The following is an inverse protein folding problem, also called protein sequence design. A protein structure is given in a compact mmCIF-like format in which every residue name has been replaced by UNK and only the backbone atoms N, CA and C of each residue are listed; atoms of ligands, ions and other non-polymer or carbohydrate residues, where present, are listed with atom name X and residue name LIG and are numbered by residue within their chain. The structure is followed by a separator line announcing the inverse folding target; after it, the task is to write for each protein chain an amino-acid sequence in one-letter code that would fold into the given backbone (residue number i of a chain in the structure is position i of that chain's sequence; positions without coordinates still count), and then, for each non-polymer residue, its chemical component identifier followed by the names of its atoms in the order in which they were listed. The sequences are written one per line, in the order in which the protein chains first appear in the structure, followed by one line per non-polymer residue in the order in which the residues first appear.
data_IF_701438750441
#
_entry.id   IF_701438750441
#
_cell.length_a   1.000
_cell.length_b   1.000
_cell.length_c   1.000
_cell.angle_alpha   90.00
_cell.angle_beta   90.00
_cell.angle_gamma   90.00
#
_symmetry.space_group_name_H-M   'P 1'
#
loop_
_entity.id
_entity.type
_entity.pdbx_description
1 polymer ?
#
# COMPACT_ATOMS: atom_id res chain seq x y z
N UNK A 1 -23.41 1.53 0.44
CA UNK A 1 -22.28 3.10 0.10
C UNK A 1 -22.11 2.65 -1.44
N UNK A 2 -21.67 3.92 -2.49
CA UNK A 2 -20.83 3.41 -3.62
C UNK A 2 -19.69 3.39 -3.65
N UNK A 3 -19.15 2.52 -4.65
CA UNK A 3 -17.87 2.33 -4.73
C UNK A 3 -17.34 3.35 -4.89
N UNK A 4 -15.95 3.18 -4.07
CA UNK A 4 -14.69 5.09 -4.10
C UNK A 4 -14.83 5.21 -5.90
N UNK A 5 -14.44 4.78 -7.17
CA UNK A 5 -14.80 5.13 -8.10
C UNK A 5 -15.68 6.02 -8.63
N UNK A 6 -16.85 5.85 -7.99
CA UNK A 6 -18.28 6.75 -8.42
C UNK A 6 -18.39 7.93 -7.62
N UNK A 7 -17.01 8.35 -6.45
CA UNK A 7 -16.78 9.94 -5.96
C UNK A 7 -16.23 10.31 -6.86
N UNK A 8 -16.79 11.56 -7.05
CA UNK A 8 -16.53 12.44 -8.48
C UNK A 8 -14.98 12.83 -8.09
N UNK A 9 -14.71 13.45 -7.37
CA UNK A 9 -13.58 13.82 -6.73
C UNK A 9 -12.70 12.52 -6.83
N UNK A 10 -12.52 11.18 -6.38
CA UNK A 10 -11.40 9.92 -7.01
C UNK A 10 -11.27 9.82 -8.11
N UNK A 11 -12.74 10.22 -8.90
CA UNK A 11 -12.29 9.46 -10.57
C UNK A 11 -12.27 10.59 -10.64
N UNK A 12 -12.07 11.71 -10.79
CA UNK A 12 -11.05 12.97 -11.48
C UNK A 12 -9.50 12.93 -10.90
N UNK A 13 -9.47 12.96 -10.30
CA UNK A 13 -7.64 12.67 -9.87
C UNK A 13 -7.30 11.09 -10.24
N UNK A 14 -7.90 9.96 -10.43
CA UNK A 14 -7.74 8.87 -11.11
C UNK A 14 -7.68 9.29 -12.74
N UNK A 15 -8.56 9.78 -13.21
CA UNK A 15 -8.46 10.52 -14.67
C UNK A 15 -7.01 11.50 -15.02
N UNK A 16 -6.92 12.36 -13.92
CA UNK A 16 -5.63 12.60 -14.10
C UNK A 16 -4.24 12.15 -14.36
N UNK A 17 -4.62 11.61 -13.03
CA UNK A 17 -3.09 10.49 -12.75
C UNK A 17 -3.12 9.85 -14.45
N UNK A 18 -4.06 9.10 -14.50
CA UNK A 18 -3.76 8.11 -16.26
C UNK A 18 -3.23 9.31 -17.63
N UNK A 19 -3.72 10.19 -17.39
CA UNK A 19 -3.53 11.16 -18.43
C UNK A 19 -1.79 11.62 -17.94
N UNK A 20 -1.24 11.43 -17.08
CA UNK A 20 0.29 11.81 -16.86
C UNK A 20 0.61 10.85 -16.97
N UNK A 21 0.04 9.52 -16.61
CA UNK A 21 0.69 8.24 -17.17
C UNK A 21 1.18 8.16 -18.60
N UNK A 22 -0.27 8.63 -19.29
CA UNK A 22 -0.10 8.45 -21.00
C UNK A 22 0.77 9.45 -21.38
N UNK A 23 1.36 10.58 -20.62
CA UNK A 23 2.01 11.67 -21.13
C UNK A 23 3.45 11.68 -21.16
N UNK A 24 3.96 10.16 -19.54
CA UNK A 24 5.42 9.76 -19.17
C UNK A 24 5.86 9.20 -20.36
N UNK A 25 4.59 7.62 -20.61
CA UNK A 25 4.83 6.71 -21.49
C UNK A 25 5.28 7.31 -23.05
N UNK A 26 4.68 8.23 -23.37
CA UNK A 26 5.18 8.94 -24.60
C UNK A 26 6.49 9.99 -24.88
N UNK A 27 6.76 10.28 -23.29
CA UNK A 27 8.23 10.94 -23.22
C UNK A 27 9.32 9.89 -23.44
N UNK A 28 8.88 9.07 -22.56
CA UNK A 28 9.96 7.36 -22.50
C UNK A 28 9.94 7.02 -23.71
N UNK A 29 8.50 6.19 -24.38
CA UNK A 29 8.99 5.88 -25.93
C UNK A 29 10.28 7.33 -26.69
N UNK A 30 9.70 8.55 -26.74
CA UNK A 30 10.98 9.03 -27.81
C UNK A 30 12.31 9.13 -26.99
N UNK A 31 11.93 9.12 -25.68
CA UNK A 31 13.99 9.01 -25.43
C UNK A 31 14.33 7.60 -25.96
N UNK A 32 13.62 6.95 -25.36
CA UNK A 32 13.96 5.10 -26.05
C UNK A 32 14.67 5.48 -27.87
N UNK A 33 13.80 5.86 -28.58
CA UNK A 33 14.04 6.51 -29.46
C UNK A 33 14.85 7.28 -30.05
N UNK A 34 15.08 8.27 -29.48
CA UNK A 34 16.35 9.04 -29.75
C UNK A 34 17.98 8.41 -29.45
N UNK A 35 17.89 7.74 -28.03
CA UNK A 35 18.60 6.94 -27.47
C UNK A 35 19.08 5.88 -28.90
N UNK A 36 18.00 5.14 -29.23
CA UNK A 36 18.50 4.42 -30.54
C UNK A 36 19.13 4.92 -32.03
N UNK A 37 18.72 6.05 -32.33
CA UNK A 37 18.94 6.98 -33.57
C UNK A 37 20.59 7.36 -33.20
N UNK A 38 20.84 7.81 -31.93
CA UNK A 38 22.17 8.43 -30.98
C UNK A 38 23.19 6.85 -31.77
N UNK A 39 22.86 5.73 -30.85
CA UNK A 39 23.28 4.47 -31.35
C UNK A 39 23.55 4.56 -32.59
N UNK A 40 22.47 4.28 -33.32
CA UNK A 40 22.55 3.97 -34.79
C UNK A 40 23.63 4.64 -35.63
N UNK A 41 23.81 5.76 -35.41
CA UNK A 41 24.63 6.79 -35.93
C UNK A 41 25.77 7.15 -35.48
N UNK A 42 26.25 6.81 -34.19
CA UNK A 42 27.81 6.37 -33.59
C UNK A 42 28.57 5.29 -34.76
N UNK A 43 29.65 6.67 -35.38
CA UNK A 43 30.42 5.27 -36.42
C UNK A 43 31.48 4.74 -35.43
N UNK A 44 32.13 3.78 -35.96
CA UNK A 44 33.01 2.58 -35.40
C UNK A 44 34.26 3.68 -35.01
N UNK A 45 34.96 3.99 -33.62
CA UNK A 45 35.39 5.27 -33.30
C UNK A 45 36.71 4.91 -34.53
N UNK A 46 37.23 3.89 -34.84
CA UNK A 46 38.46 3.88 -35.63
C UNK A 46 37.88 3.99 -37.18
N UNK A 47 37.00 3.88 -37.98
CA UNK A 47 36.64 4.28 -38.97
C UNK A 47 36.05 6.24 -39.08
N UNK A 48 35.59 6.60 -38.42
CA UNK A 48 35.79 7.91 -38.11
C UNK A 48 36.83 8.57 -37.58
N UNK A 49 37.63 8.25 -36.93
CA UNK A 49 38.66 9.40 -36.64
C UNK A 49 40.17 8.74 -38.49
N UNK A 50 39.70 7.99 -39.01
CA UNK A 50 40.26 7.78 -40.47
C UNK A 50 39.97 8.52 -41.43
N UNK A 51 38.46 8.95 -41.31
CA UNK A 51 37.30 9.85 -42.33
C UNK A 51 38.01 11.25 -42.13
N UNK A 52 37.73 11.60 -40.73
CA UNK A 52 38.17 12.46 -40.40
C UNK A 52 39.62 13.48 -40.51
N UNK A 53 40.65 12.61 -40.50
CA UNK A 53 41.71 12.68 -41.01
C UNK A 53 42.26 12.80 -42.27
N UNK A 54 41.30 12.37 -43.37
CA UNK A 54 41.00 12.21 -44.52
C UNK A 54 40.52 13.74 -44.65
N UNK A 55 39.35 14.13 -44.51
CA UNK A 55 38.92 15.08 -44.92
C UNK A 55 39.68 16.56 -44.33
N UNK A 56 40.28 16.17 -43.16
CA UNK A 56 41.10 17.94 -43.13
C UNK A 56 42.19 17.72 -44.03
N UNK A 57 42.66 16.75 -44.03
CA UNK A 57 44.01 16.38 -45.80
C UNK A 57 43.45 16.99 -46.43
N UNK A 58 42.56 16.94 -46.81
CA UNK A 58 41.76 17.40 -48.24
C UNK A 58 41.41 18.73 -48.01
N UNK A 59 40.47 19.39 -46.72
CA UNK A 59 40.28 20.39 -46.59
C UNK A 59 40.90 21.74 -45.62
N UNK A 60 41.81 21.28 -45.07
CA UNK A 60 42.36 21.91 -44.10
C UNK A 60 41.40 22.51 -42.59
N UNK A 61 40.46 22.05 -42.39
CA UNK A 61 39.40 21.95 -41.78
C UNK A 61 39.07 21.00 -40.59
N UNK A 62 39.07 20.75 -39.53
CA UNK A 62 38.82 19.90 -38.54
C UNK A 62 37.35 20.15 -38.14
N UNK A 63 36.41 19.13 -38.73
CA UNK A 63 35.14 18.90 -38.16
C UNK A 63 35.51 17.74 -36.96
N UNK A 64 34.81 17.85 -36.09
CA UNK A 64 34.37 16.66 -34.87
C UNK A 64 33.55 15.82 -35.71
N UNK A 65 34.13 14.95 -35.12
CA UNK A 65 33.51 12.95 -34.96
C UNK A 65 32.11 12.95 -34.77
N UNK A 66 31.57 13.81 -34.10
CA UNK A 66 30.47 13.66 -33.59
C UNK A 66 29.38 14.27 -34.72
N UNK A 67 29.15 13.42 -35.50
CA UNK A 67 27.41 13.46 -36.22
C UNK A 67 26.25 13.35 -35.73
N UNK A 68 26.91 13.50 -34.23
CA UNK A 68 25.42 13.53 -33.58
C UNK A 68 24.74 14.71 -33.94
N UNK A 69 23.37 15.08 -34.72
CA UNK A 69 22.92 16.54 -34.73
C UNK A 69 22.62 17.14 -32.94
N UNK A 70 23.28 18.19 -32.99
CA UNK A 70 22.90 19.13 -31.83
C UNK A 70 21.60 19.12 -30.99
N UNK A 71 20.91 19.11 -32.17
CA UNK A 71 19.53 19.26 -32.04
C UNK A 71 18.96 17.93 -31.00
N UNK A 72 19.43 16.52 -31.67
CA UNK A 72 18.86 15.45 -30.90
C UNK A 72 19.32 15.65 -29.87
N UNK A 73 20.56 15.75 -29.47
CA UNK A 73 21.43 15.98 -27.95
C UNK A 73 20.08 16.63 -26.85
N UNK A 74 20.11 18.00 -27.78
CA UNK A 74 19.60 19.02 -26.83
C UNK A 74 18.00 18.07 -26.63
N UNK A 75 17.22 18.22 -27.67
CA UNK A 75 15.91 17.25 -27.23
C UNK A 75 16.01 16.18 -26.48
N UNK A 76 17.12 15.14 -25.93
CA UNK A 76 16.89 14.21 -25.27
C UNK A 76 17.03 14.81 -24.10
N UNK A 77 17.89 16.08 -23.79
CA UNK A 77 17.66 17.28 -22.33
C UNK A 77 16.43 17.66 -21.83
N UNK A 78 15.76 18.08 -22.92
CA UNK A 78 14.49 18.19 -22.95
C UNK A 78 13.49 17.57 -22.37
N UNK A 79 13.55 16.35 -22.74
CA UNK A 79 12.98 15.03 -22.92
C UNK A 79 13.31 14.88 -21.14
N UNK A 80 14.37 14.63 -21.09
CA UNK A 80 14.75 13.98 -19.51
C UNK A 80 14.51 14.87 -18.48
N UNK A 81 14.44 16.61 -18.92
CA UNK A 81 13.69 16.97 -17.51
C UNK A 81 11.92 17.41 -17.51
N UNK A 82 11.50 17.00 -18.92
CA UNK A 82 9.67 16.60 -18.89
C UNK A 82 9.10 15.27 -18.07
N UNK A 83 10.27 14.13 -18.27
CA UNK A 83 10.36 12.95 -17.67
C UNK A 83 10.09 13.33 -15.82
N UNK A 84 11.26 13.97 -15.56
CA UNK A 84 11.38 13.82 -14.13
C UNK A 84 10.16 15.22 -13.54
N UNK A 85 9.75 15.90 -14.25
CA UNK A 85 8.61 16.80 -14.30
C UNK A 85 7.03 15.93 -14.21
N UNK A 86 7.61 15.12 -14.98
CA UNK A 86 6.05 14.43 -14.76
C UNK A 86 6.31 12.83 -13.69
N UNK A 87 7.12 12.40 -13.83
CA UNK A 87 7.19 11.62 -11.85
C UNK A 87 7.15 12.35 -11.13
N UNK A 88 7.38 13.50 -10.84
CA UNK A 88 7.13 14.16 -9.80
C UNK A 88 5.15 14.85 -9.94
N UNK A 89 5.07 15.28 -11.05
CA UNK A 89 3.36 15.73 -10.83
C UNK A 89 2.45 13.92 -10.24
N UNK A 90 3.39 13.01 -10.99
CA UNK A 90 2.44 11.72 -10.38
C UNK A 90 2.70 11.28 -9.08
N UNK A 91 3.36 11.31 -8.13
CA UNK A 91 3.89 11.52 -6.81
C UNK A 91 3.20 12.43 -6.58
N UNK A 92 3.05 13.70 -6.93
CA UNK A 92 2.25 14.84 -6.04
C UNK A 92 0.57 14.18 -6.26
N UNK A 93 -0.03 13.58 -7.54
CA UNK A 93 -1.53 13.27 -7.60
C UNK A 93 -1.67 11.76 -6.59
N UNK A 94 -0.64 11.10 -6.85
CA UNK A 94 -0.84 9.58 -6.19
C UNK A 94 -1.06 10.03 -4.18
N UNK A 95 -0.14 10.70 -3.97
CA UNK A 95 -0.44 10.99 -2.77
C UNK A 95 -1.90 11.68 -2.30
N UNK A 96 -1.84 12.71 -3.42
CA UNK A 96 -3.46 13.47 -3.61
C UNK A 96 -4.48 12.08 -3.32
N UNK A 97 -4.74 11.44 -4.12
CA UNK A 97 -5.48 9.79 -4.46
C UNK A 97 -5.24 9.80 -3.03
N UNK A 98 -4.43 9.52 -2.47
CA UNK A 98 -4.21 8.99 -1.00
C UNK A 98 -5.40 9.59 -0.23
N UNK A 99 -4.96 10.60 -0.12
CA UNK A 99 -5.75 11.66 1.09
C UNK A 99 -7.33 11.29 0.53
N UNK A 100 -8.17 11.88 -0.86
CA UNK A 100 -9.09 11.49 -0.53
C UNK A 100 -9.71 10.09 -0.28
N UNK A 101 -8.83 9.07 -0.84
CA UNK A 101 -9.28 7.64 -0.43
C UNK A 101 -9.11 7.49 1.33
N UNK A 102 -8.43 8.70 1.81
CA UNK A 102 -8.27 7.85 3.52
C UNK A 102 -9.65 9.02 4.05
N UNK A 103 -9.94 10.10 3.42
CA UNK A 103 -11.26 10.81 3.86
C UNK A 103 -12.70 9.71 3.76
N UNK A 104 -12.43 9.77 2.81
CA UNK A 104 -13.71 8.86 2.05
C UNK A 104 -13.74 7.10 2.98
N UNK A 105 -12.64 6.57 3.39
CA UNK A 105 -12.51 5.95 4.53
C UNK A 105 -13.37 5.86 5.81
N UNK A 106 -12.63 7.52 6.09
CA UNK A 106 -13.56 7.62 7.09
C UNK A 106 -14.91 8.02 7.37
N UNK A 107 -15.35 8.38 6.01
CA UNK A 107 -17.14 8.67 6.08
C UNK A 107 -17.36 7.42 5.95
N UNK A 108 -16.79 6.19 5.41
CA UNK A 108 -17.33 4.87 5.10
C UNK A 108 -17.56 4.27 6.67
N UNK A 109 -16.38 4.37 7.26
CA UNK A 109 -16.34 3.75 8.78
C UNK A 109 -17.66 4.52 9.81
N UNK A 110 -17.37 5.70 9.59
CA UNK A 110 -18.30 6.90 10.61
C UNK A 110 -20.33 5.67 9.79
N UNK A 111 -20.48 6.04 8.58
CA UNK A 111 -21.62 5.21 7.98
C UNK A 111 -21.86 3.75 8.72
N UNK A 112 -21.13 3.23 9.17
CA UNK A 112 -21.11 1.70 9.42
C UNK A 112 -20.50 1.69 11.41
N UNK A 113 -20.36 2.98 11.81
CA UNK A 113 -20.18 2.94 13.24
C UNK A 113 -21.30 2.19 14.18
N UNK A 114 -22.44 3.00 13.84
CA UNK A 114 -23.24 2.42 14.64
C UNK A 114 -23.54 0.43 14.53
N UNK A 115 -23.29 -0.24 13.35
CA UNK A 115 -24.00 -1.06 13.13
C UNK A 115 -22.47 -1.92 13.44
N UNK A 116 -21.23 -1.66 13.68
CA UNK A 116 -20.13 -2.15 14.12
C UNK A 116 -20.47 -1.81 15.48
N UNK A 117 -20.82 -0.82 16.48
CA UNK A 117 -21.25 -1.00 17.72
C UNK A 117 -22.50 -1.82 18.16
N UNK A 118 -23.46 -2.07 17.67
CA UNK A 118 -24.31 -2.92 17.84
C UNK A 118 -23.85 -4.15 17.81
N UNK A 119 -22.81 -4.98 16.61
CA UNK A 119 -22.58 -5.88 16.86
C UNK A 119 -21.16 -6.41 17.97
N UNK A 120 -20.52 -5.21 18.42
CA UNK A 120 -19.62 -5.24 19.58
C UNK A 120 -20.40 -5.65 20.53
N UNK A 121 -21.74 -5.34 21.08
CA UNK A 121 -22.87 -5.47 22.01
C UNK A 121 -22.98 -6.26 21.81
N UNK A 122 -23.28 -7.02 20.84
CA UNK A 122 -23.41 -8.70 20.56
C UNK A 122 -22.84 -9.48 21.23
N UNK A 123 -21.35 -9.28 20.55
CA UNK A 123 -20.01 -10.31 21.02
C UNK A 123 -20.01 -9.91 22.33
N UNK A 124 -20.14 -8.72 23.02
CA UNK A 124 -20.01 -8.50 25.09
C UNK A 124 -20.98 -9.39 25.34
N UNK A 125 -22.07 -9.51 24.97
CA UNK A 125 -23.25 -10.24 25.65
C UNK A 125 -23.19 -11.65 25.28
N UNK A 126 -22.15 -12.21 24.22
CA UNK A 126 -21.86 -13.76 24.52
C UNK A 126 -20.59 -14.18 24.89
N UNK A 127 -19.70 -12.78 25.37
CA UNK A 127 -18.45 -12.99 26.43
C UNK A 127 -18.83 -13.48 27.47
N UNK A 128 -19.85 -12.50 27.81
CA UNK A 128 -20.88 -12.70 29.27
C UNK A 128 -21.26 -13.63 29.53
N UNK A 129 -22.26 -14.19 28.96
CA UNK A 129 -22.84 -15.88 28.96
C UNK A 129 -21.83 -16.76 28.71
N UNK A 130 -20.55 -16.58 28.01
CA UNK A 130 -19.25 -17.69 28.20
C UNK A 130 -18.55 -17.35 29.62
N UNK A 131 -18.55 -16.41 29.83
CA UNK A 131 -17.69 -16.16 31.64
C UNK A 131 -18.82 -16.43 32.19
N UNK A 132 -20.22 -16.64 32.51
CA UNK A 132 -20.72 -17.00 33.20
C UNK A 132 -20.75 -18.73 33.66
N UNK A 133 -20.64 -19.06 32.40
CA UNK A 133 -20.53 -20.45 32.08
C UNK A 133 -18.98 -21.16 32.60
N UNK A 134 -17.79 -20.30 32.78
CA UNK A 134 -16.53 -20.54 33.04
C UNK A 134 -16.47 -20.48 34.51
N UNK A 135 -17.61 -18.98 35.12
CA UNK A 135 -18.25 -19.49 37.00
C UNK A 135 -18.35 -20.55 37.70
N UNK A 136 -19.50 -21.48 36.30
CA UNK A 136 -20.07 -22.52 37.03
C UNK A 136 -18.99 -23.84 36.80
N UNK A 137 -18.21 -23.87 35.92
CA UNK A 137 -17.26 -25.11 35.82
C UNK A 137 -15.98 -24.65 36.89
N UNK A 138 -15.81 -23.61 37.82
CA UNK A 138 -14.96 -23.63 38.79
C UNK A 138 -16.04 -23.75 39.78
N UNK A 139 -17.13 -23.11 39.98
CA UNK A 139 -17.64 -23.86 41.21
C UNK A 139 -17.74 -25.74 41.14
N UNK A 140 -18.03 -26.18 40.01
CA UNK A 140 -18.04 -27.46 39.78
C UNK A 140 -16.51 -28.13 40.10
N UNK A 141 -15.63 -27.82 39.88
CA UNK A 141 -14.22 -28.16 40.66
C UNK A 141 -14.14 -27.63 42.04
N UNK A 142 -14.22 -26.51 42.09
CA UNK A 142 -13.89 -26.59 43.90
C UNK A 142 -15.24 -27.56 44.85
N UNK A 143 -16.34 -27.98 44.35
CA UNK A 143 -17.22 -28.88 44.83
C UNK A 143 -16.67 -30.07 44.67
N UNK A 144 -15.79 -30.61 43.67
CA UNK A 144 -15.38 -31.91 43.83
C UNK A 144 -13.75 -31.78 45.14
N UNK A 145 -12.74 -30.54 44.85
CA UNK A 145 -11.86 -30.53 45.61
C UNK A 145 -12.22 -30.31 47.04
N UNK A 146 -13.43 -29.41 47.54
CA UNK A 146 -13.73 -29.70 48.42
C UNK A 146 -14.08 -31.04 49.30
N UNK A 147 -14.53 -31.80 48.85
CA UNK A 147 -14.95 -33.17 49.03
C UNK A 147 -13.55 -34.29 49.16
N UNK A 148 -12.41 -33.34 49.13
CA UNK A 148 -11.11 -34.20 49.11
C UNK A 148 -10.74 -35.00 48.13
N UNK A 149 -11.32 -34.57 46.84
CA UNK A 149 -10.84 -35.24 45.74
C UNK A 149 -10.07 -34.53 44.48
N UNK A 150 -9.30 -35.01 43.73
CA UNK A 150 -8.64 -34.23 42.77
C UNK A 150 -9.88 -33.85 41.52
N UNK A 151 -10.14 -32.77 41.09
CA UNK A 151 -10.78 -32.20 39.96
C UNK A 151 -10.38 -32.93 38.32
N UNK A 152 -10.51 -34.37 38.38
CA UNK A 152 -9.37 -34.48 36.87
C UNK A 152 -10.34 -34.66 35.80
N UNK A 153 -11.13 -33.54 35.15
CA UNK A 153 -11.25 -33.93 33.78
C UNK A 153 -11.07 -34.78 33.17
N UNK A 154 -11.23 -35.80 32.65
CA UNK A 154 -10.28 -36.56 31.38
C UNK A 154 -10.65 -36.00 29.79
N UNK A 155 -11.09 -34.74 29.86
CA UNK A 155 -10.98 -34.11 28.82
C UNK A 155 -11.13 -32.29 28.57
N UNK A 156 -10.04 -32.28 29.32
CA UNK A 156 -9.66 -30.54 29.62
C UNK A 156 -10.07 -29.84 28.35
N UNK A 157 -11.38 -28.86 28.11
CA UNK A 157 -12.01 -28.36 26.90
C UNK A 157 -10.57 -26.89 26.57
N UNK A 158 -9.83 -27.22 25.56
CA UNK A 158 -9.07 -26.15 25.25
C UNK A 158 -9.33 -25.14 24.93
N UNK A 159 -10.08 -24.07 25.36
CA UNK A 159 -10.59 -23.29 24.17
C UNK A 159 -9.57 -22.51 23.50
N UNK A 160 -9.40 -22.72 22.33
CA UNK A 160 -8.49 -22.19 20.82
C UNK A 160 -7.93 -20.57 21.34
N UNK A 161 -8.75 -20.00 21.59
CA UNK A 161 -8.65 -18.69 22.30
C UNK A 161 -9.11 -17.99 23.37
N UNK A 162 -9.40 -18.68 24.79
CA UNK A 162 -9.26 -18.24 25.57
C UNK A 162 -8.48 -18.86 26.77
N UNK A 163 -7.20 -19.61 26.22
CA UNK A 163 -6.31 -21.00 27.13
C UNK A 163 -6.71 -21.71 28.23
N UNK A 164 -6.07 -21.37 28.97
CA UNK A 164 -6.19 -22.55 29.92
C UNK A 164 -6.82 -21.76 31.34
N UNK A 165 -7.50 -22.68 32.12
CA UNK A 165 -8.47 -22.21 33.44
C UNK A 165 -7.09 -22.11 33.75
N UNK A 166 -6.39 -20.82 34.39
CA UNK A 166 -5.62 -20.45 35.24
C UNK A 166 -5.96 -19.93 36.66
N UNK A 167 -6.59 -20.51 37.94
CA UNK A 167 -6.57 -19.48 39.15
C UNK A 167 -6.13 -17.99 39.13
N UNK A 168 -6.54 -16.93 39.30
CA UNK A 168 -5.60 -15.88 39.78
C UNK A 168 -5.34 -14.68 39.15
N UNK A 169 -5.70 -14.48 37.99
CA UNK A 169 -5.56 -13.44 36.83
C UNK A 169 -6.72 -13.44 36.26
N UNK A 170 -6.98 -11.58 36.02
CA UNK A 170 -8.17 -11.80 35.14
C UNK A 170 -8.12 -12.44 33.74
N UNK A 171 -9.04 -13.36 33.44
CA UNK A 171 -9.66 -14.37 32.50
C UNK A 171 -9.47 -13.13 31.35
N UNK A 172 -8.77 -13.47 30.32
CA UNK A 172 -8.62 -12.77 29.26
C UNK A 172 -10.13 -12.47 28.02
N UNK A 173 -10.91 -13.13 28.49
CA UNK A 173 -12.21 -12.95 28.50
C UNK A 173 -12.95 -11.31 28.85
N UNK A 174 -12.58 -11.49 30.46
CA UNK A 174 -13.00 -10.00 31.45
C UNK A 174 -12.38 -9.25 31.06
N UNK A 175 -10.78 -8.99 30.20
CA UNK A 175 -10.22 -7.68 29.68
C UNK A 175 -11.02 -7.45 28.71
N UNK A 176 -11.37 -8.46 27.37
CA UNK A 176 -11.80 -8.43 26.34
C UNK A 176 -13.22 -7.69 26.43
N UNK A 177 -14.12 -8.32 27.70
CA UNK A 177 -15.59 -7.80 27.90
C UNK A 177 -15.71 -6.32 27.66
N UNK A 178 -14.60 -6.34 28.59
CA UNK A 178 -14.66 -4.43 29.30
C UNK A 178 -13.94 -3.67 28.24
N UNK A 179 -13.31 -4.23 27.67
CA UNK A 179 -13.02 -3.16 26.72
C UNK A 179 -14.04 -3.07 25.40
N UNK A 180 -14.86 -4.28 25.42
CA UNK A 180 -16.00 -4.04 24.00
C UNK A 180 -16.77 -3.16 24.78
N UNK A 181 -17.10 -3.73 25.66
CA UNK A 181 -18.78 -3.13 26.26
C UNK A 181 -18.48 -1.52 26.28
N UNK A 182 -17.27 -1.09 26.97
CA UNK A 182 -16.94 0.57 27.24
C UNK A 182 -17.72 0.89 25.53
N UNK A 183 -16.25 0.57 24.39
CA UNK A 183 -16.51 0.98 23.48
C UNK A 183 -18.19 0.82 22.94
N UNK A 184 -18.87 -0.21 22.63
CA UNK A 184 -20.07 -0.09 22.93
C UNK A 184 -21.40 0.99 23.51
N UNK A 185 -20.81 0.97 24.41
CA UNK A 185 -21.58 2.11 25.22
C UNK A 185 -21.39 3.64 24.89
N UNK A 186 -20.26 4.05 24.21
CA UNK A 186 -19.96 5.31 24.09
C UNK A 186 -20.30 5.57 21.89
#
# INVERSE_FOLDING_TARGET
MAHISKNPRYAEATKEYEALGVALGKVEGRIAEIEALMRARAPDPESAHVAAALEFATTGKVKSADNTPTALSEEHLVLRQQREALNNALRIRREAMQHIAGELSVEACAAQEKAHRELAARYAAKLKELDALYEEEIALISSIEAEGFTANFRNYIQWPHIGRLRMGHESAIFVHLRDISRYAQD
#
